data_IF_712566867814
#
_entry.id   IF_712566867814
#
_cell.length_a   1.000
_cell.length_b   1.000
_cell.length_c   1.000
_cell.angle_alpha   90.00
_cell.angle_beta   90.00
_cell.angle_gamma   90.00
#
_symmetry.space_group_name_H-M   'P 1'
#
loop_
_entity.id
_entity.type
_entity.pdbx_description
1 polymer ?
#
# COMPACT_ATOMS: atom_id res chain seq x y z
N UNK A 1 14.87 6.84 -14.11
CA UNK A 1 13.32 7.13 -12.97
C UNK A 1 12.44 6.08 -14.00
N UNK A 2 12.72 5.19 -13.06
CA UNK A 2 11.66 4.03 -13.68
C UNK A 2 9.90 4.30 -13.51
N UNK A 3 9.21 4.39 -14.02
CA UNK A 3 7.93 4.30 -13.47
C UNK A 3 7.36 3.94 -12.58
N UNK A 4 7.02 4.90 -11.40
CA UNK A 4 6.18 4.44 -9.78
C UNK A 4 5.23 3.62 -10.38
N UNK A 5 4.81 3.57 -11.16
CA UNK A 5 3.32 2.49 -11.79
C UNK A 5 3.59 1.41 -11.38
N UNK A 6 2.56 0.84 -11.01
CA UNK A 6 2.99 -0.72 -10.72
C UNK A 6 2.44 -1.45 -11.85
N UNK A 7 3.35 -2.56 -11.94
CA UNK A 7 2.84 -3.44 -13.24
C UNK A 7 1.71 -4.33 -13.70
N UNK A 8 0.52 -4.27 -12.27
CA UNK A 8 -0.40 -4.95 -12.25
C UNK A 8 -1.81 -4.37 -12.44
N UNK A 9 -0.67 -2.50 -12.74
CA UNK A 9 -1.84 -1.02 -12.89
C UNK A 9 -2.91 -1.47 -14.25
N UNK A 10 -3.04 -2.10 -14.80
CA UNK A 10 -4.30 -2.91 -15.80
C UNK A 10 -5.67 -3.65 -14.63
N UNK A 11 -4.41 -4.24 -14.28
CA UNK A 11 -5.67 -5.20 -13.13
C UNK A 11 -6.18 -4.69 -11.94
N UNK A 12 -5.48 -3.48 -11.23
CA UNK A 12 -5.78 -2.52 -10.24
C UNK A 12 -7.01 -1.47 -11.04
N UNK A 13 -6.85 -1.44 -12.22
CA UNK A 13 -7.80 -0.49 -12.19
C UNK A 13 -9.05 -0.66 -12.96
N UNK A 14 -9.41 -2.23 -12.91
CA UNK A 14 -10.30 -2.97 -13.36
C UNK A 14 -10.74 -3.37 -12.40
N UNK A 15 -9.97 -3.10 -11.01
CA UNK A 15 -10.98 -4.02 -9.56
C UNK A 15 -10.95 -2.18 -8.99
N UNK A 16 -10.15 -1.40 -8.49
CA UNK A 16 -10.61 0.40 -7.98
C UNK A 16 -10.18 1.18 -9.18
N UNK A 17 -10.32 1.47 -9.86
CA UNK A 17 -10.53 2.80 -11.19
C UNK A 17 -9.98 3.91 -9.97
N UNK A 18 -10.43 4.20 -9.17
CA UNK A 18 -10.50 5.07 -8.61
C UNK A 18 -9.20 5.19 -7.33
N UNK A 19 -8.37 4.31 -7.49
CA UNK A 19 -7.25 4.27 -6.47
C UNK A 19 -6.36 4.42 -7.50
N UNK A 20 -4.96 5.18 -7.11
CA UNK A 20 -3.61 5.31 -7.72
C UNK A 20 -2.74 4.82 -7.08
N UNK A 21 -2.30 3.96 -7.54
CA UNK A 21 -1.35 2.91 -7.02
C UNK A 21 0.22 3.37 -7.78
N UNK A 22 0.87 3.68 -6.24
CA UNK A 22 2.16 3.91 -7.05
C UNK A 22 3.39 2.75 -5.91
N UNK A 23 4.10 2.74 -6.50
CA UNK A 23 5.26 2.03 -5.60
C UNK A 23 6.02 3.31 -4.98
N UNK A 24 6.02 3.15 -3.58
CA UNK A 24 7.13 4.34 -2.68
C UNK A 24 8.13 3.09 -1.72
N UNK A 25 9.33 3.73 -1.04
CA UNK A 25 9.64 3.33 -0.30
C UNK A 25 9.39 3.39 1.12
N UNK A 26 9.75 2.69 1.60
CA UNK A 26 9.26 3.04 3.51
C UNK A 26 9.58 4.10 3.73
N UNK A 27 11.14 4.58 3.41
CA UNK A 27 11.37 5.84 3.54
C UNK A 27 10.61 7.13 3.12
N UNK A 28 9.75 7.06 2.07
CA UNK A 28 9.33 8.03 1.08
C UNK A 28 7.63 8.50 1.73
N UNK A 29 7.14 6.91 2.62
CA UNK A 29 6.06 6.92 3.11
C UNK A 29 5.69 7.48 4.38
N UNK A 30 6.76 8.19 5.28
CA UNK A 30 7.07 8.50 6.63
C UNK A 30 5.76 7.52 7.58
N UNK A 31 6.03 6.26 7.29
CA UNK A 31 5.23 5.13 7.73
C UNK A 31 4.53 5.58 9.23
N UNK A 32 4.00 5.50 10.30
CA UNK A 32 3.57 4.87 11.54
C UNK A 32 4.77 4.68 12.24
N UNK A 33 5.61 5.03 13.38
CA UNK A 33 6.41 4.23 14.17
C UNK A 33 5.71 3.48 14.25
N UNK A 34 4.38 3.01 14.70
CA UNK A 34 3.82 1.76 15.25
C UNK A 34 4.15 0.76 13.96
N UNK A 35 3.94 1.03 12.97
CA UNK A 35 4.56 0.34 11.89
C UNK A 35 5.65 0.12 11.01
N UNK A 36 7.05 1.04 11.80
CA UNK A 36 8.07 1.36 11.30
C UNK A 36 8.58 -0.41 12.66
N UNK A 37 8.31 -0.40 13.63
CA UNK A 37 8.70 -0.80 14.58
C UNK A 37 8.48 -2.72 14.24
N UNK A 38 7.62 -2.72 13.50
CA UNK A 38 7.28 -4.42 12.99
C UNK A 38 8.27 -4.72 11.72
N UNK A 39 8.56 -4.12 11.56
CA UNK A 39 9.66 -3.97 9.97
C UNK A 39 11.26 -4.71 10.57
N UNK A 40 11.47 -4.57 11.95
CA UNK A 40 12.63 -4.53 12.08
C UNK A 40 13.72 -5.30 11.52
N UNK A 41 15.19 -4.66 11.34
CA UNK A 41 16.42 -5.50 11.02
C UNK A 41 16.59 -4.98 9.04
N UNK A 42 15.66 -4.18 7.93
CA UNK A 42 15.55 -3.91 6.97
C UNK A 42 15.92 -2.44 6.60
N UNK A 43 16.95 -2.23 5.23
CA UNK A 43 16.91 -0.73 5.21
C UNK A 43 15.24 -0.69 4.85
N UNK A 44 14.72 0.40 5.05
CA UNK A 44 13.62 1.00 4.60
C UNK A 44 13.82 1.54 3.53
N UNK A 45 14.90 1.84 2.85
CA UNK A 45 15.16 2.29 1.60
C UNK A 45 15.04 1.19 0.42
N UNK A 46 15.22 -0.04 1.00
CA UNK A 46 14.91 -1.25 -0.20
C UNK A 46 13.40 -1.87 0.13
N UNK A 47 12.86 -1.41 1.16
CA UNK A 47 11.91 -2.11 1.24
C UNK A 47 10.48 -1.11 0.23
N UNK A 48 10.17 -1.65 -0.93
CA UNK A 48 8.96 -0.92 -2.07
C UNK A 48 8.07 -1.67 -1.18
N UNK A 49 6.76 -0.41 -1.54
CA UNK A 49 5.33 -0.86 -1.62
C UNK A 49 4.90 0.03 -2.12
N UNK A 50 3.33 -0.84 -2.88
CA UNK A 50 2.36 -0.37 -3.54
C UNK A 50 1.17 -0.16 -2.83
N UNK A 51 1.14 1.41 -3.12
CA UNK A 51 -0.13 1.73 -2.24
C UNK A 51 -0.79 3.14 -2.75
N UNK A 52 -1.64 3.84 -2.78
CA UNK A 52 -2.66 4.76 -2.66
C UNK A 52 -2.37 5.35 -1.08
N UNK A 53 -1.91 6.55 -1.08
CA UNK A 53 -1.25 7.32 -0.03
C UNK A 53 -2.75 8.22 0.52
N UNK A 54 -3.12 8.52 0.08
CA UNK A 54 -4.80 9.25 -0.06
C UNK A 54 -5.82 8.69 0.32
N UNK A 55 -6.00 6.93 0.41
CA UNK A 55 -7.01 6.35 0.92
C UNK A 55 -6.73 5.19 1.55
N UNK A 56 -5.30 5.52 1.90
CA UNK A 56 -4.81 4.25 2.96
C UNK A 56 -4.86 2.94 2.34
N UNK A 57 -4.68 2.80 1.37
CA UNK A 57 -5.06 1.25 0.32
C UNK A 57 -3.91 0.68 0.16
N UNK A 58 -3.04 -0.21 0.38
CA UNK A 58 -1.64 -0.86 -0.68
C UNK A 58 -2.15 -2.38 -1.00
N UNK A 59 -1.71 -2.82 -1.91
CA UNK A 59 -1.53 -4.02 -2.97
C UNK A 59 -0.45 -4.84 -2.12
N UNK A 60 -1.10 -6.10 -1.31
CA UNK A 60 0.20 -6.97 -1.10
C UNK A 60 1.11 -7.26 -1.81
N UNK A 61 0.24 -8.06 -3.24
CA UNK A 61 1.34 -9.06 -4.12
C UNK A 61 2.69 -7.78 -3.88
N UNK A 62 2.83 -6.71 -4.37
CA UNK A 62 4.02 -6.20 -4.75
C UNK A 62 4.49 -5.03 -3.03
N UNK A 63 3.99 -5.18 -2.57
CA UNK A 63 4.50 -5.06 -0.53
C UNK A 63 4.81 -6.08 0.14
N UNK A 64 6.39 -5.89 0.41
CA UNK A 64 6.58 -6.90 1.61
C UNK A 64 5.85 -7.47 2.45
N UNK A 65 5.92 -8.88 2.91
CA UNK A 65 5.01 -9.38 3.86
C UNK A 65 4.44 -8.66 5.42
N UNK A 66 5.69 -8.58 5.13
CA UNK A 66 6.00 -8.15 6.53
C UNK A 66 5.35 -6.44 7.22
N UNK A 67 5.49 -5.46 5.91
CA UNK A 67 4.99 -4.17 6.08
C UNK A 67 3.55 -4.69 5.77
N UNK A 68 2.75 -5.66 4.77
CA UNK A 68 1.66 -5.92 4.74
C UNK A 68 0.83 -5.86 6.01
N UNK A 69 1.61 -7.26 6.71
CA UNK A 69 0.78 -7.46 8.24
C UNK A 69 0.73 -6.25 9.18
N UNK A 70 1.96 -4.58 8.90
CA UNK A 70 2.13 -4.18 9.76
C UNK A 70 0.85 -2.88 9.55
N UNK A 71 0.03 -2.89 8.37
CA UNK A 71 -0.57 -1.90 7.46
C UNK A 71 -1.83 -2.76 7.88
N UNK A 72 -1.78 -4.15 8.14
CA UNK A 72 -3.18 -4.54 8.24
C UNK A 72 -3.74 -4.51 9.59
N UNK A 73 -2.45 -4.37 10.59
CA UNK A 73 -2.76 -3.99 11.94
C UNK A 73 -3.04 -2.54 12.14
N UNK A 74 -3.21 -1.33 11.42
CA UNK A 74 -3.58 -0.48 10.99
C UNK A 74 -4.50 0.01 10.65
N UNK A 75 -4.80 1.40 10.34
CA UNK A 75 -5.72 1.85 9.15
C UNK A 75 -6.29 1.76 8.02
N UNK A 76 -5.29 1.16 7.63
CA UNK A 76 -4.98 0.97 5.90
C UNK A 76 -5.57 -0.42 5.13
N UNK A 77 -5.72 -0.56 4.29
CA UNK A 77 -6.89 -1.59 3.85
C UNK A 77 -5.91 -2.43 2.49
N UNK A 78 -5.83 -3.47 2.44
CA UNK A 78 -5.87 -4.19 1.29
C UNK A 78 -6.69 -4.22 0.12
N UNK A 79 -6.24 -4.08 -1.01
CA UNK A 79 -7.19 -3.60 -2.12
C UNK A 79 -8.17 -4.56 -2.28
N UNK A 80 -8.24 -5.97 -2.21
CA UNK A 80 -9.57 -6.97 -2.45
C UNK A 80 -10.27 -6.51 -1.14
N UNK A 81 -9.82 -6.51 0.08
CA UNK A 81 -10.80 -6.21 1.45
C UNK A 81 -11.73 -4.59 1.31
N UNK A 82 -10.55 -3.80 0.79
CA UNK A 82 -10.83 -2.34 0.79
C UNK A 82 -12.32 -2.28 -0.16
N UNK A 83 -12.26 -3.31 -1.77
CA UNK A 83 -13.48 -3.80 -2.44
C UNK A 83 -14.45 -4.45 -1.79
N UNK A 84 -13.79 -5.40 -0.98
CA UNK A 84 -15.36 -6.58 -0.37
C UNK A 84 -15.97 -5.68 0.51
N UNK A 85 -15.32 -4.81 1.12
CA UNK A 85 -15.31 -3.91 2.55
C UNK A 85 -16.84 -2.79 1.62
N UNK A 86 -16.82 -2.62 0.74
CA UNK A 86 -17.59 -1.71 -0.09
C UNK A 86 -16.77 -0.25 0.09
N UNK A 87 -15.60 -0.03 -0.40
CA UNK A 87 -14.63 1.03 -0.12
C UNK A 87 -14.64 2.48 0.51
N UNK A 88 -14.32 1.72 1.74
CA UNK A 88 -14.52 2.43 2.78
C UNK A 88 -13.40 3.85 2.63
N UNK A 89 -13.68 5.05 2.98
CA UNK A 89 -13.54 6.26 2.65
C UNK A 89 -13.67 6.58 0.93
N UNK A 90 -13.86 6.34 0.51
CA UNK A 90 -14.44 6.91 -0.93
C UNK A 90 -15.45 7.81 -1.02
N UNK A 91 -16.10 8.15 0.41
CA UNK A 91 -17.34 8.92 0.13
C UNK A 91 -16.78 10.54 0.81
N UNK A 92 -16.68 11.04 -0.97
CA UNK A 92 -16.38 12.58 -1.43
C UNK A 92 -16.38 12.34 -2.78
#
# INVERSE_FOLDING_TARGET
>A
MSSRTCPDWPDLMELAPELQFKHYTVAELQLPADALMKIGGVPLTDVAICCDLEKHVFYAPHTDDRIADALRSSHWFEVRDWVRAGRPGSLY
#
